data_IF_650588329458
#
_entry.id   IF_650588329458
#
_cell.length_a   1.000
_cell.length_b   1.000
_cell.length_c   1.000
_cell.angle_alpha   90.00
_cell.angle_beta   90.00
_cell.angle_gamma   90.00
#
_symmetry.space_group_name_H-M   'P 1'
#
loop_
_entity.id
_entity.type
_entity.pdbx_description
1 polymer ?
#
# COMPACT_ATOMS: atom_id res chain seq x y z
N UNK A 1 -34.05 -4.94 11.75
CA UNK A 1 -33.06 -4.95 11.03
C UNK A 1 -33.07 -6.15 10.04
N UNK A 2 -33.51 -5.82 8.67
CA UNK A 2 -33.10 -6.08 7.51
C UNK A 2 -31.44 -6.92 7.48
N UNK A 3 -31.35 -8.30 6.76
CA UNK A 3 -30.29 -9.07 6.60
C UNK A 3 -29.54 -7.96 5.86
N UNK A 4 -29.91 -7.33 4.79
CA UNK A 4 -29.33 -5.95 3.74
C UNK A 4 -28.22 -5.07 4.81
N UNK A 5 -29.36 -4.51 5.75
CA UNK A 5 -28.63 -3.65 6.17
C UNK A 5 -27.81 -4.31 7.50
N UNK A 6 -27.92 -5.11 8.34
CA UNK A 6 -26.63 -5.97 8.91
C UNK A 6 -25.69 -6.37 8.09
N UNK A 7 -25.79 -6.64 7.04
CA UNK A 7 -24.76 -7.02 5.65
C UNK A 7 -23.92 -5.43 5.59
N UNK A 8 -24.33 -4.14 5.52
CA UNK A 8 -23.94 -3.10 5.42
C UNK A 8 -23.09 -2.69 6.46
N UNK A 9 -24.17 -2.51 8.17
CA UNK A 9 -23.16 -2.14 8.96
C UNK A 9 -21.60 -3.20 9.09
N UNK A 10 -21.84 -4.31 8.69
CA UNK A 10 -20.80 -5.45 8.85
C UNK A 10 -19.42 -4.91 8.25
N UNK A 11 -19.96 -4.10 6.66
CA UNK A 11 -18.95 -3.79 5.94
C UNK A 11 -18.25 -2.85 6.57
N UNK A 12 -19.46 -1.17 6.75
CA UNK A 12 -19.12 0.08 7.21
C UNK A 12 -18.20 -0.29 8.57
N UNK A 13 -18.49 -1.26 9.58
CA UNK A 13 -17.70 -1.64 10.74
C UNK A 13 -16.00 -2.04 10.39
N UNK A 14 -16.37 -3.02 9.32
CA UNK A 14 -14.63 -3.37 8.75
C UNK A 14 -13.53 -2.53 7.68
N UNK A 15 -14.50 -1.80 7.38
CA UNK A 15 -13.84 -0.13 6.61
C UNK A 15 -13.41 0.74 7.91
N UNK A 16 -14.56 1.37 8.67
CA UNK A 16 -14.18 1.51 10.23
C UNK A 16 -12.70 1.31 11.05
N UNK A 17 -12.69 0.13 11.50
CA UNK A 17 -11.83 -0.58 12.01
C UNK A 17 -10.31 -0.71 11.13
N UNK A 18 -10.21 -1.34 9.60
CA UNK A 18 -9.18 -0.88 9.07
C UNK A 18 -8.59 0.70 9.00
N UNK A 19 -9.58 1.65 8.80
CA UNK A 19 -9.17 3.53 8.97
C UNK A 19 -8.72 3.41 10.11
N UNK A 20 -8.87 3.07 11.74
CA UNK A 20 -8.31 3.22 13.04
C UNK A 20 -7.02 2.47 12.84
N UNK A 21 -6.96 1.38 12.51
CA UNK A 21 -5.04 0.76 12.48
C UNK A 21 -4.91 1.68 11.56
N UNK A 22 -4.84 2.36 10.44
CA UNK A 22 -3.84 3.02 9.45
C UNK A 22 -3.63 3.68 10.12
N UNK A 23 -4.88 4.95 10.98
CA UNK A 23 -4.49 5.79 11.75
C UNK A 23 -3.52 5.81 12.52
N UNK A 24 -3.23 4.48 13.43
CA UNK A 24 -2.65 4.27 14.54
C UNK A 24 -1.24 4.03 13.80
N UNK A 25 -0.79 3.34 12.58
CA UNK A 25 0.23 3.08 11.57
C UNK A 25 0.87 4.37 11.60
N UNK A 26 -0.03 5.27 10.93
CA UNK A 26 0.62 6.49 10.49
C UNK A 26 1.37 7.25 11.79
N UNK A 27 0.43 7.17 12.97
CA UNK A 27 1.26 8.04 14.23
C UNK A 27 2.15 7.57 14.73
N UNK A 28 2.30 5.95 14.50
CA UNK A 28 3.57 5.32 15.40
C UNK A 28 4.69 5.93 14.08
N UNK A 29 4.67 5.92 12.85
CA UNK A 29 5.79 6.65 12.22
C UNK A 29 6.00 7.58 12.42
N UNK A 30 4.79 8.76 12.71
CA UNK A 30 5.71 10.40 13.36
C UNK A 30 6.30 10.05 14.56
N UNK A 31 5.74 9.51 15.22
CA UNK A 31 6.83 9.29 16.57
C UNK A 31 8.05 8.02 16.48
N UNK A 32 8.35 7.75 15.11
CA UNK A 32 9.58 6.25 15.56
C UNK A 32 10.33 6.69 15.26
N UNK A 33 11.78 6.03 14.82
CA UNK A 33 13.22 6.19 14.20
C UNK A 33 12.59 6.44 13.55
N UNK A 34 11.43 5.79 12.29
CA UNK A 34 11.35 5.87 11.39
C UNK A 34 10.67 7.25 10.22
N UNK A 35 10.67 8.06 11.29
CA UNK A 35 10.23 9.62 10.93
C UNK A 35 10.97 10.40 10.07
N UNK A 36 12.47 10.21 10.11
CA UNK A 36 13.78 10.84 9.14
C UNK A 36 13.30 10.81 7.82
N UNK A 37 12.88 9.23 7.68
CA UNK A 37 12.64 8.62 6.17
C UNK A 37 10.93 9.56 5.75
N UNK A 38 10.14 9.36 6.19
CA UNK A 38 8.95 9.84 6.05
C UNK A 38 8.91 10.98 6.32
N UNK A 39 9.33 12.09 6.54
CA UNK A 39 9.21 13.22 6.82
C UNK A 39 10.29 14.43 5.42
N UNK A 40 10.95 13.33 4.36
CA UNK A 40 12.11 13.48 3.86
C UNK A 40 11.48 14.73 2.97
N UNK A 41 12.19 15.52 2.54
CA UNK A 41 11.40 16.26 1.63
C UNK A 41 11.00 16.10 -0.03
N UNK A 42 12.67 14.93 -0.09
CA UNK A 42 12.91 14.42 -1.76
C UNK A 42 11.95 13.74 -1.68
N UNK A 43 11.63 12.47 -0.56
CA UNK A 43 10.55 11.43 -0.43
C UNK A 43 9.24 11.99 -1.01
N UNK A 44 9.18 12.95 -0.45
CA UNK A 44 7.52 13.90 -0.46
C UNK A 44 7.48 14.15 -2.26
N UNK A 45 8.79 14.67 -2.84
CA UNK A 45 8.41 15.13 -4.00
C UNK A 45 8.29 14.07 -4.73
N UNK A 46 9.32 12.98 -4.85
CA UNK A 46 9.00 11.51 -5.37
C UNK A 46 7.77 11.00 -5.55
N UNK A 47 7.63 10.87 -4.62
CA UNK A 47 6.10 10.65 -4.04
C UNK A 47 4.75 11.22 -4.71
N UNK A 48 5.06 12.41 -5.13
CA UNK A 48 3.99 13.15 -5.56
C UNK A 48 4.26 13.12 -7.24
N UNK A 49 5.69 13.21 -7.64
CA UNK A 49 5.66 13.26 -8.85
C UNK A 49 4.91 11.43 -9.17
N UNK A 50 5.29 10.48 -8.66
CA UNK A 50 4.83 9.24 -8.87
C UNK A 50 3.40 9.27 -9.07
N UNK A 51 2.72 10.04 -8.23
CA UNK A 51 1.19 9.91 -8.10
C UNK A 51 0.68 10.84 -9.40
N UNK A 52 1.44 11.81 -9.68
CA UNK A 52 1.14 12.14 -10.86
C UNK A 52 1.15 11.48 -11.94
N UNK A 53 1.82 10.99 -11.86
CA UNK A 53 2.05 10.19 -13.67
C UNK A 53 1.54 9.16 -13.28
N UNK A 54 1.20 7.88 -12.13
CA UNK A 54 0.09 7.35 -11.86
C UNK A 54 -1.18 7.39 -10.91
N UNK A 55 -2.15 8.05 -11.42
CA UNK A 55 -2.93 8.46 -11.13
C UNK A 55 -3.79 7.35 -10.25
N UNK A 56 -4.10 6.25 -10.92
CA UNK A 56 -4.74 4.75 -10.70
C UNK A 56 -4.38 3.77 -10.27
N UNK A 57 -4.73 3.04 -9.35
CA UNK A 57 -4.05 2.21 -9.15
C UNK A 57 -3.97 0.88 -10.21
N UNK A 58 -2.42 0.62 -10.51
CA UNK A 58 -1.76 -0.19 -11.23
C UNK A 58 -2.00 -2.02 -11.32
N UNK A 59 -2.59 -2.01 -10.24
CA UNK A 59 -2.78 -3.32 -9.95
C UNK A 59 -4.12 -3.23 -10.66
N UNK A 60 -5.15 -2.38 -10.47
CA UNK A 60 -6.40 -2.49 -11.46
C UNK A 60 -6.22 -2.10 -12.86
N UNK A 61 -5.41 -1.44 -13.40
CA UNK A 61 -5.32 -1.02 -14.75
C UNK A 61 -4.41 -2.38 -15.25
N UNK A 62 -3.80 -3.43 -14.73
CA UNK A 62 -3.63 -4.41 -15.14
C UNK A 62 -4.64 -5.10 -15.33
N UNK A 63 -6.16 -5.57 -14.26
CA UNK A 63 -7.25 -6.16 -14.81
C UNK A 63 -8.30 -5.08 -15.52
N UNK A 64 -7.87 -4.30 -16.07
CA UNK A 64 -8.95 -3.66 -16.91
C UNK A 64 -10.12 -2.68 -15.87
N UNK A 65 -9.95 -2.31 -15.11
CA UNK A 65 -10.24 -1.87 -13.68
C UNK A 65 -9.70 -0.70 -13.97
N UNK A 66 -10.42 1.05 -13.29
CA UNK A 66 -10.04 1.81 -13.11
C UNK A 66 -10.48 2.73 -12.22
N UNK A 67 -9.39 2.47 -10.96
CA UNK A 67 -9.65 2.70 -9.62
C UNK A 67 -8.17 3.95 -9.02
N UNK A 68 -8.97 4.68 -8.26
CA UNK A 68 -7.96 5.76 -7.47
C UNK A 68 -7.00 5.34 -6.67
N UNK A 69 -6.11 5.79 -6.96
CA UNK A 69 -4.62 5.34 -5.98
C UNK A 69 -4.60 6.00 -4.59
N UNK A 70 -4.60 5.24 -3.54
CA UNK A 70 -4.78 5.69 -2.19
C UNK A 70 -3.23 5.90 -1.72
N UNK A 71 -2.12 4.71 -2.18
CA UNK A 71 -1.14 4.74 -1.57
C UNK A 71 -0.19 4.91 -2.57
N UNK A 72 1.34 5.45 -2.37
CA UNK A 72 2.29 5.02 -3.29
C UNK A 72 2.83 4.17 -2.30
N UNK A 73 3.34 3.01 -2.69
CA UNK A 73 3.41 1.78 -2.08
C UNK A 73 5.07 1.51 -2.16
N UNK A 74 6.17 1.15 -1.90
CA UNK A 74 7.39 0.43 -2.31
C UNK A 74 7.25 -0.97 -2.41
N UNK A 75 7.39 -1.12 -3.50
CA UNK A 75 7.65 -3.07 -4.03
C UNK A 75 8.39 -3.66 -3.12
N UNK A 76 9.57 -3.01 -2.66
CA UNK A 76 10.47 -3.76 -1.48
C UNK A 76 10.65 -2.77 -0.49
N UNK A 77 10.12 -2.84 1.28
CA UNK A 77 10.23 -1.65 2.00
C UNK A 77 11.81 -1.83 2.28
N UNK A 78 11.52 -0.36 2.21
CA UNK A 78 13.11 0.60 2.87
C UNK A 78 13.75 0.36 3.86
N UNK A 79 12.85 -0.08 4.78
CA UNK A 79 13.47 -0.87 6.18
C UNK A 79 13.90 -1.71 6.20
N UNK A 80 13.85 -2.87 4.75
CA UNK A 80 14.48 -3.91 4.55
C UNK A 80 16.35 -3.64 4.47
N UNK A 81 16.09 -2.48 3.91
CA UNK A 81 17.86 -1.80 3.45
C UNK A 81 18.86 -2.15 4.83
N UNK A 82 19.81 -3.67 4.73
CA UNK A 82 20.98 -4.06 5.51
C UNK A 82 21.68 -2.61 5.95
N UNK A 83 22.00 -1.19 5.63
CA UNK A 83 22.62 -0.37 5.53
C UNK A 83 22.08 1.03 5.86
N UNK A 84 22.51 2.08 6.42
CA UNK A 84 21.58 3.67 5.85
C UNK A 84 21.54 3.37 4.57
N UNK A 85 22.61 3.88 3.56
CA UNK A 85 22.19 3.72 2.06
C UNK A 85 21.43 2.92 1.57
N UNK A 86 21.80 1.83 1.50
CA UNK A 86 20.41 1.10 1.17
C UNK A 86 18.94 1.33 1.72
N UNK A 87 18.80 1.73 2.80
CA UNK A 87 17.71 2.50 3.10
C UNK A 87 17.10 3.43 1.97
N UNK A 88 17.86 4.60 2.16
CA UNK A 88 17.52 5.63 0.96
C UNK A 88 17.48 5.28 -0.61
N UNK A 89 17.90 4.53 -0.60
CA UNK A 89 18.22 3.86 -1.76
C UNK A 89 16.73 3.46 -2.13
N UNK A 90 16.06 2.47 -1.37
CA UNK A 90 14.97 1.94 -1.41
C UNK A 90 13.75 2.55 -1.41
N UNK A 91 13.95 4.31 -0.14
CA UNK A 91 13.08 4.57 0.04
C UNK A 91 12.94 5.98 -1.42
N UNK A 92 13.81 6.33 -2.21
CA UNK A 92 14.14 7.47 -3.11
C UNK A 92 14.09 6.49 -4.47
N UNK A 93 13.76 5.25 -4.52
CA UNK A 93 14.04 5.05 -5.98
C UNK A 93 12.58 4.54 -6.91
N UNK A 94 12.71 5.69 -7.71
CA UNK A 94 10.63 5.71 -8.28
C UNK A 94 11.19 4.06 -8.69
N UNK A 95 11.67 3.15 -9.17
CA UNK A 95 11.54 2.00 -9.75
C UNK A 95 10.83 0.95 -8.69
N UNK A 96 11.05 1.57 -7.68
CA UNK A 96 10.75 0.69 -6.42
C UNK A 96 9.50 1.13 -5.93
N UNK A 97 8.64 1.41 -6.88
CA UNK A 97 7.05 2.73 -6.46
C UNK A 97 6.12 1.75 -7.19
N UNK A 98 5.09 1.58 -6.51
CA UNK A 98 4.14 1.16 -7.22
C UNK A 98 2.36 2.08 -6.36
N UNK A 99 1.75 2.59 -7.29
CA UNK A 99 0.53 3.07 -6.96
C UNK A 99 -0.63 2.30 -6.64
N UNK A 100 -1.69 2.22 -5.54
CA UNK A 100 -2.30 1.14 -5.35
C UNK A 100 -3.37 1.51 -4.39
N UNK A 101 -4.92 1.07 -5.00
CA UNK A 101 -5.98 1.43 -4.38
C UNK A 101 -5.93 0.52 -3.30
N UNK A 102 -6.83 0.91 -2.11
CA UNK A 102 -6.86 0.78 -0.57
C UNK A 102 -6.60 -1.27 -1.12
N UNK A 103 -7.37 -1.73 -1.63
CA UNK A 103 -7.54 -3.13 -1.65
C UNK A 103 -6.44 -3.71 -1.88
N UNK A 104 -5.69 -3.17 -2.88
CA UNK A 104 -4.30 -3.96 -3.29
C UNK A 104 -3.26 -3.21 -2.55
N UNK A 105 -3.23 -2.39 -2.16
CA UNK A 105 -2.51 -2.03 -0.56
C UNK A 105 -2.64 -3.01 0.16
N UNK A 106 -3.82 -3.70 0.92
CA UNK A 106 -4.06 -4.31 1.91
C UNK A 106 -3.41 -6.62 1.64
N UNK A 107 -3.59 -6.22 0.13
CA UNK A 107 -2.86 -7.17 -0.56
C UNK A 107 -1.90 -7.92 -0.37
N UNK A 108 -1.00 -6.41 -0.99
CA UNK A 108 0.21 -6.26 -0.81
C UNK A 108 1.39 -7.15 0.51
N UNK A 109 0.20 -6.26 1.58
CA UNK A 109 0.61 -6.43 3.14
C UNK A 109 0.02 -8.47 3.47
N UNK A 110 -0.76 -8.63 2.98
CA UNK A 110 -1.04 -10.09 3.29
C UNK A 110 -0.12 -10.75 2.19
N UNK A 111 0.50 -10.44 1.24
CA UNK A 111 1.54 -11.69 0.43
C UNK A 111 2.68 -11.40 1.27
N UNK A 112 3.41 -10.24 1.99
CA UNK A 112 4.36 -9.83 2.47
C UNK A 112 4.31 -11.00 3.78
N UNK A 113 3.23 -10.68 4.51
CA UNK A 113 2.94 -11.65 6.01
C UNK A 113 3.14 -13.39 5.61
N UNK A 114 2.59 -13.50 4.87
CA UNK A 114 2.40 -15.05 4.37
C UNK A 114 3.45 -15.94 3.55
N UNK A 115 4.05 -14.71 2.86
CA UNK A 115 5.68 -15.14 2.20
C UNK A 115 6.44 -15.28 3.27
N UNK A 116 6.65 -14.31 4.59
CA UNK A 116 7.39 -14.13 5.00
C UNK A 116 8.71 -13.15 4.37
N UNK A 117 8.29 -12.11 2.96
CA UNK A 117 9.03 -11.58 2.42
C UNK A 117 8.91 -9.47 2.82
N UNK A 118 9.74 -9.02 2.03
CA UNK A 118 9.96 -7.41 2.43
C UNK A 118 9.36 -7.20 0.92
N UNK A 119 8.99 -7.95 0.30
CA UNK A 119 8.82 -7.66 -2.00
C UNK A 119 7.60 -8.06 -2.03
N UNK A 120 6.91 -7.09 -2.02
CA UNK A 120 5.11 -7.22 -2.44
C UNK A 120 5.32 -6.45 -3.98
N UNK A 121 5.22 -6.84 -5.62
CA UNK A 121 5.27 -5.95 -6.74
C UNK A 121 3.80 -6.64 -6.82
N UNK A 122 3.65 -5.56 -8.72
CA UNK A 122 1.95 -5.95 -8.76
C UNK A 122 1.61 -7.63 -9.26
N UNK A 123 2.46 -7.99 -10.15
CA UNK A 123 2.73 -9.65 -10.28
C UNK A 123 2.48 -10.28 -9.00
N UNK A 124 3.56 -10.40 -7.98
CA UNK A 124 2.83 -11.04 -6.35
C UNK A 124 1.47 -10.33 -5.88
N UNK A 125 1.36 -9.38 -5.97
CA UNK A 125 0.03 -8.62 -5.18
C UNK A 125 -1.17 -9.71 -6.34
N UNK A 126 -1.04 -9.56 -7.47
CA UNK A 126 -1.84 -9.80 -8.53
C UNK A 126 -1.99 -11.52 -8.40
N UNK A 127 -1.04 -12.28 -8.30
CA UNK A 127 -0.46 -14.02 -8.07
C UNK A 127 -1.93 -14.33 -6.57
N UNK A 128 -1.89 -13.34 -5.53
CA UNK A 128 -3.15 -13.54 -4.51
C UNK A 128 -4.11 -12.89 -4.34
N UNK A 129 -4.67 -12.44 -5.70
CA UNK A 129 -5.96 -11.52 -5.70
C UNK A 129 -6.84 -12.38 -6.55
N UNK A 130 -7.71 -13.54 -5.68
CA UNK A 130 -8.29 -14.43 -6.36
C UNK A 130 -9.67 -13.99 -6.20
N UNK A 131 -10.29 -13.50 -5.28
CA UNK A 131 -11.53 -13.16 -5.48
C UNK A 131 -12.06 -12.41 -6.71
N UNK A 132 -11.39 -11.31 -7.30
CA UNK A 132 -11.23 -10.64 -8.67
C UNK A 132 -11.28 -11.00 -9.49
N UNK A 133 -10.29 -12.29 -9.83
CA UNK A 133 -10.43 -13.11 -10.86
C UNK A 133 -11.48 -14.42 -11.09
N UNK A 134 -12.53 -14.37 -10.01
CA UNK A 134 -13.78 -15.23 -10.30
C UNK A 134 -14.79 -14.58 -10.39
N UNK A 135 -14.81 -13.59 -10.91
CA UNK A 135 -16.28 -12.48 -11.59
C UNK A 135 -16.54 -12.64 -12.80
#
# INVERSE_FOLDING_TARGET
MSKIQTIRNNIDNYYKQQDIERNKEKASRRNSKWNKYYSNKYWHELRNNYYMQHPCCECCERQGIVTPTEEVHHKKRFSAGLTEQAKWNLLLNEHNLISVCKYHHNLAHVYMERYHTDTAGIDEILSIDTDRNNY
#
